data_IF_359303085809
#
_entry.id   IF_359303085809
#
_cell.length_a   1.000
_cell.length_b   1.000
_cell.length_c   1.000
_cell.angle_alpha   90.00
_cell.angle_beta   90.00
_cell.angle_gamma   90.00
#
_symmetry.space_group_name_H-M   'P 1'
#
loop_
_entity.id
_entity.type
_entity.pdbx_description
1 polymer ?
#
# COMPACT_ATOMS: atom_id res chain seq x y z
N UNK A 1 12.93 4.40 7.62
CA UNK A 1 13.07 5.93 7.32
C UNK A 1 12.30 6.94 7.70
N UNK A 2 10.58 6.47 7.01
CA UNK A 2 9.81 7.99 7.53
C UNK A 2 9.80 8.81 9.15
N UNK A 3 10.28 7.98 10.15
CA UNK A 3 9.92 8.23 11.56
C UNK A 3 11.57 9.15 12.01
N UNK A 4 12.36 8.61 10.75
CA UNK A 4 14.13 9.04 11.40
C UNK A 4 14.51 9.98 10.55
N UNK A 5 14.23 10.05 9.48
CA UNK A 5 14.66 10.58 8.03
C UNK A 5 16.21 10.20 7.91
N UNK A 6 16.56 8.94 8.33
CA UNK A 6 17.46 8.25 7.98
C UNK A 6 17.33 6.72 7.20
N UNK A 7 18.38 6.44 6.49
CA UNK A 7 18.54 4.86 5.80
C UNK A 7 18.79 4.28 6.45
N UNK A 8 18.08 2.83 7.03
CA UNK A 8 18.53 2.07 7.85
C UNK A 8 19.84 1.19 7.43
N UNK A 9 20.24 0.91 6.13
CA UNK A 9 21.31 0.36 5.35
C UNK A 9 22.69 1.37 5.72
N UNK A 10 22.52 2.24 5.06
CA UNK A 10 23.59 3.21 5.35
C UNK A 10 24.10 4.65 6.56
N UNK A 11 22.72 4.67 6.64
CA UNK A 11 22.85 5.66 7.65
C UNK A 11 22.55 7.36 6.94
N UNK A 12 22.50 7.45 5.41
CA UNK A 12 22.10 8.17 4.77
C UNK A 12 20.85 8.91 4.56
N UNK A 13 20.68 10.06 3.95
CA UNK A 13 19.37 10.81 3.64
C UNK A 13 18.64 10.57 2.77
N UNK A 14 17.10 10.81 3.23
CA UNK A 14 16.04 10.12 2.85
C UNK A 14 15.06 11.38 2.14
N UNK A 15 14.81 10.81 0.69
CA UNK A 15 13.75 11.74 0.09
C UNK A 15 12.18 10.92 0.50
N UNK A 16 12.07 11.55 0.56
CA UNK A 16 10.30 11.39 0.65
C UNK A 16 9.31 11.80 -0.30
N UNK A 17 8.32 10.34 -0.89
CA UNK A 17 7.73 10.27 -2.14
C UNK A 17 6.63 10.26 -1.38
N UNK A 18 5.71 11.03 -1.24
CA UNK A 18 4.25 11.06 -0.99
C UNK A 18 2.74 10.63 -1.54
N UNK A 19 3.05 10.13 -2.43
CA UNK A 19 2.51 9.16 -3.61
C UNK A 19 3.64 9.09 -4.72
N UNK A 20 3.47 7.40 -4.33
CA UNK A 20 4.34 6.87 -5.65
C UNK A 20 3.15 6.29 -6.70
N UNK A 21 4.08 7.11 -7.67
CA UNK A 21 3.30 6.66 -9.24
C UNK A 21 2.67 5.56 -9.77
N UNK A 22 1.62 5.39 -10.16
CA UNK A 22 1.16 4.29 -11.09
C UNK A 22 1.40 4.46 -11.84
N UNK A 23 1.10 3.28 -13.08
CA UNK A 23 1.10 3.69 -14.31
C UNK A 23 0.05 3.09 -14.98
N UNK A 24 -1.30 4.50 -14.66
CA UNK A 24 -2.61 3.95 -15.54
C UNK A 24 -2.61 5.24 -16.48
N UNK A 25 -3.44 4.51 -17.84
CA UNK A 25 -3.17 5.00 -19.26
C UNK A 25 -3.48 6.63 -19.54
N UNK A 26 -2.66 7.97 -18.79
CA UNK A 26 -3.16 9.50 -18.33
C UNK A 26 -3.57 9.95 -17.87
N UNK A 27 -3.77 9.01 -16.40
CA UNK A 27 -4.22 9.95 -15.25
C UNK A 27 -3.13 9.51 -14.30
N UNK A 28 -2.39 10.67 -13.22
CA UNK A 28 -1.71 10.43 -12.84
C UNK A 28 -2.20 10.02 -11.13
N UNK A 29 -2.34 8.88 -10.43
CA UNK A 29 -2.78 8.47 -8.94
C UNK A 29 -2.19 7.31 -8.70
N UNK A 30 -1.72 7.71 -6.71
CA UNK A 30 -1.14 7.41 -6.64
C UNK A 30 -1.19 5.44 -6.45
N UNK A 31 -0.11 4.94 -6.61
CA UNK A 31 0.10 3.18 -6.23
C UNK A 31 -1.02 2.86 -5.40
N UNK A 32 -1.69 1.00 -5.25
CA UNK A 32 -2.57 0.87 -4.29
C UNK A 32 -1.91 -0.28 -3.70
N UNK A 33 -2.32 -0.81 -2.45
CA UNK A 33 -1.57 -1.86 -2.01
C UNK A 33 -2.50 -2.97 -2.75
N UNK A 34 -3.19 -2.72 -2.36
CA UNK A 34 -4.58 -3.82 -2.72
C UNK A 34 -5.92 -3.26 -3.33
N UNK A 35 -6.42 -4.24 -4.57
CA UNK A 35 -7.78 -4.34 -5.01
C UNK A 35 -8.57 -5.11 -4.32
N UNK A 36 -9.72 -4.24 -4.01
CA UNK A 36 -10.88 -5.27 -3.22
C UNK A 36 -12.03 -5.19 -4.38
N UNK A 37 -12.58 -6.30 -4.54
CA UNK A 37 -14.49 -6.23 -5.04
C UNK A 37 -15.04 -6.35 -4.16
N UNK A 38 -16.12 -5.50 -3.78
CA UNK A 38 -17.30 -5.49 -3.02
C UNK A 38 -18.74 -6.14 -3.74
N UNK A 39 -19.22 -6.56 -3.36
CA UNK A 39 -20.69 -7.17 -4.34
C UNK A 39 -21.83 -6.38 -3.43
N UNK A 40 -22.10 -5.35 -4.49
CA UNK A 40 -23.38 -4.76 -4.08
C UNK A 40 -24.62 -4.91 -4.65
N UNK A 41 -25.98 -4.15 -3.42
CA UNK A 41 -27.25 -4.56 -4.82
C UNK A 41 -27.48 -3.17 -5.12
N UNK A 42 -27.22 -2.96 -6.17
CA UNK A 42 -28.05 -1.59 -7.21
C UNK A 42 -28.95 -1.54 -7.52
N UNK A 43 -30.39 -0.79 -7.65
CA UNK A 43 -31.64 -1.07 -8.53
C UNK A 43 -31.87 -2.41 -8.90
N UNK A 44 -31.47 -3.66 -7.66
CA UNK A 44 -32.51 -5.05 -7.69
C UNK A 44 -31.38 -5.91 -8.40
N UNK A 45 -30.23 -5.76 -8.89
CA UNK A 45 -29.20 -6.28 -9.62
C UNK A 45 -27.95 -6.54 -8.42
N UNK A 46 -27.37 -7.44 -8.34
CA UNK A 46 -26.21 -7.74 -7.71
C UNK A 46 -24.96 -7.12 -9.22
N UNK A 47 -23.90 -6.28 -8.54
CA UNK A 47 -23.31 -5.27 -8.82
C UNK A 47 -21.72 -5.75 -8.20
N UNK A 48 -20.82 -6.08 -8.99
CA UNK A 48 -19.12 -6.24 -8.74
C UNK A 48 -18.36 -4.75 -8.36
N UNK A 49 -18.43 -4.11 -7.36
CA UNK A 49 -17.77 -2.66 -7.59
C UNK A 49 -16.49 -3.09 -7.00
N UNK A 50 -15.29 -2.62 -8.00
CA UNK A 50 -14.17 -3.23 -7.45
C UNK A 50 -13.43 -1.79 -7.47
N UNK A 51 -12.64 -1.93 -6.36
CA UNK A 51 -11.68 -0.59 -5.21
C UNK A 51 -10.45 -0.99 -5.02
N UNK A 52 -9.57 0.03 -5.14
CA UNK A 52 -8.03 -0.06 -4.92
C UNK A 52 -8.34 0.73 -3.55
N UNK A 53 -6.97 0.43 -2.38
CA UNK A 53 -7.29 0.97 -1.05
C UNK A 53 -5.50 1.30 -0.97
N UNK A 54 -5.40 1.53 -0.08
CA UNK A 54 -4.33 1.88 0.72
C UNK A 54 -2.86 2.08 -0.34
N UNK A 55 -2.95 4.10 -0.46
CA UNK A 55 -2.27 4.77 -1.14
C UNK A 55 -0.79 4.46 -0.73
N UNK A 56 0.28 4.55 -1.57
CA UNK A 56 1.43 3.70 -1.18
C UNK A 56 2.32 5.32 -1.06
N UNK A 57 3.13 5.35 -0.42
CA UNK A 57 4.32 5.81 -0.14
C UNK A 57 5.69 5.50 0.06
N UNK A 58 6.79 6.65 -0.50
CA UNK A 58 8.01 5.96 0.21
C UNK A 58 9.18 6.20 0.42
N UNK A 59 9.68 6.31 1.38
CA UNK A 59 11.15 6.73 1.63
C UNK A 59 12.34 5.94 0.70
N UNK A 60 12.88 7.01 0.01
CA UNK A 60 14.41 6.79 -0.98
C UNK A 60 15.25 7.37 -0.22
N UNK A 61 16.48 5.94 -0.03
CA UNK A 61 17.68 6.99 0.63
C UNK A 61 18.97 7.46 -0.56
N UNK A 62 18.81 8.28 -0.66
CA UNK A 62 19.48 9.18 -1.69
C UNK A 62 20.59 8.50 -1.99
N UNK A 63 21.53 8.11 -1.56
CA UNK A 63 23.38 7.37 -1.03
C UNK A 63 23.14 5.98 -1.84
N UNK A 64 22.32 5.28 -1.47
CA UNK A 64 22.32 3.49 -1.70
C UNK A 64 21.34 3.19 -1.99
N UNK A 65 20.33 4.17 -2.51
CA UNK A 65 19.12 3.74 -3.54
C UNK A 65 17.95 2.78 -2.78
N UNK A 66 18.22 2.70 -1.33
CA UNK A 66 16.84 1.70 -0.18
C UNK A 66 16.04 2.05 -0.19
N UNK A 67 14.85 1.44 -0.65
CA UNK A 67 13.40 1.60 -1.05
C UNK A 67 12.55 1.50 0.35
N UNK A 68 12.04 2.19 1.09
CA UNK A 68 10.71 1.44 2.06
C UNK A 68 9.45 1.70 1.55
N UNK A 69 8.70 1.21 1.51
CA UNK A 69 6.99 1.73 0.97
C UNK A 69 6.18 1.40 2.48
N UNK A 70 5.65 2.31 2.31
CA UNK A 70 4.45 2.87 3.70
C UNK A 70 3.25 2.69 2.58
N UNK A 71 1.93 2.40 3.99
CA UNK A 71 0.77 2.67 2.77
C UNK A 71 -0.09 4.47 3.65
N UNK A 72 -0.59 4.91 3.28
CA UNK A 72 -1.63 5.62 3.77
C UNK A 72 -2.90 5.03 4.38
N UNK A 73 -3.39 5.06 5.57
CA UNK A 73 -4.67 4.63 6.17
C UNK A 73 -4.52 3.49 6.14
N UNK A 74 -3.61 2.55 7.30
CA UNK A 74 -3.75 1.03 7.11
C UNK A 74 -5.02 0.15 7.65
N UNK A 75 -5.42 0.85 7.82
CA UNK A 75 -7.23 0.22 8.85
C UNK A 75 -8.03 0.64 8.02
N UNK A 76 -8.07 1.22 6.56
CA UNK A 76 -9.00 1.19 5.63
C UNK A 76 -9.17 -0.09 5.08
N UNK A 77 -8.07 -0.46 4.98
CA UNK A 77 -7.57 -2.15 4.11
C UNK A 77 -8.68 -3.01 4.70
N UNK A 78 -9.65 -4.00 3.68
CA UNK A 78 -10.48 -4.42 4.30
C UNK A 78 -9.86 -6.10 4.46
N UNK A 79 -10.38 -6.88 5.75
CA UNK A 79 -9.74 -8.00 6.40
C UNK A 79 -10.48 -8.99 5.40
N UNK A 80 -10.73 -8.95 3.98
CA UNK A 80 -11.53 -10.05 3.06
C UNK A 80 -11.12 -11.34 3.10
N UNK A 81 -10.01 -11.54 3.82
CA UNK A 81 -9.60 -12.99 3.67
C UNK A 81 -9.66 -13.51 2.64
N UNK A 82 -9.72 -12.98 1.29
CA UNK A 82 -8.84 -13.00 -0.15
C UNK A 82 -8.11 -12.13 -0.32
N UNK A 83 -7.88 -10.61 -0.87
CA UNK A 83 -7.18 -9.80 -0.81
C UNK A 83 -6.49 -9.58 0.38
N UNK A 84 -7.00 -9.54 1.42
CA UNK A 84 -5.83 -9.34 2.59
C UNK A 84 -6.58 -10.09 3.99
N UNK A 85 -5.36 -10.42 4.80
CA UNK A 85 -5.89 -11.18 6.42
C UNK A 85 -4.89 -10.75 7.34
N UNK A 86 -5.69 -10.73 8.58
CA UNK A 86 -4.60 -10.58 9.24
C UNK A 86 -3.65 -11.91 9.86
N UNK A 87 -2.20 -11.75 9.62
CA UNK A 87 -1.29 -12.34 10.11
C UNK A 87 -1.08 -13.07 11.84
N UNK A 88 -2.04 -13.80 12.19
CA UNK A 88 -1.97 -13.80 14.02
C UNK A 88 -0.20 -14.41 13.93
N UNK A 89 0.23 -13.71 14.94
CA UNK A 89 1.82 -14.17 15.05
C UNK A 89 1.74 -15.84 15.71
N UNK A 90 0.95 -16.48 15.27
CA UNK A 90 1.21 -17.77 15.69
C UNK A 90 2.28 -18.51 15.25
N UNK A 91 3.70 -17.71 16.16
CA UNK A 91 4.80 -18.63 15.92
C UNK A 91 5.97 -18.97 14.15
N UNK A 92 5.56 -18.96 13.60
CA UNK A 92 6.14 -18.89 12.47
C UNK A 92 5.83 -17.94 11.41
N UNK A 93 6.50 -17.43 10.87
CA UNK A 93 6.25 -16.41 9.32
C UNK A 93 6.03 -16.87 8.66
N UNK A 94 4.93 -16.55 7.41
CA UNK A 94 4.21 -16.86 6.27
C UNK A 94 5.31 -16.81 4.88
N UNK A 95 6.08 -17.58 4.32
CA UNK A 95 6.53 -18.12 3.38
C UNK A 95 5.54 -18.16 2.14
#
# INVERSE_FOLDING_TARGET
MKRSGRCPKCDGSVIYVADVADHDDGHMKPMRIARHVDRQRMLGMNVDVTTSVGDLEAGVCRDCGYTEFYVKNPGDIPLDGKTAWLLERKGEPYR
#
